data_IF_160990950653
#
_entry.id   IF_160990950653
#
_cell.length_a   1.000
_cell.length_b   1.000
_cell.length_c   1.000
_cell.angle_alpha   90.00
_cell.angle_beta   90.00
_cell.angle_gamma   90.00
#
_symmetry.space_group_name_H-M   'P 1'
#
loop_
_entity.id
_entity.type
_entity.pdbx_description
1 polymer ?
#
# COMPACT_ATOMS: atom_id res chain seq x y z
N UNK A 1 5.07 12.23 16.73
CA UNK A 1 5.56 10.98 16.67
C UNK A 1 4.96 10.44 15.02
N UNK A 2 3.95 10.19 14.48
CA UNK A 2 3.90 10.04 13.51
C UNK A 2 4.93 9.58 11.95
N UNK A 3 5.27 10.81 11.87
CA UNK A 3 6.42 10.69 10.86
C UNK A 3 8.11 10.33 11.32
N UNK A 4 7.96 10.42 11.96
CA UNK A 4 9.52 9.63 12.49
C UNK A 4 9.47 7.83 12.80
N UNK A 5 8.42 7.09 13.36
CA UNK A 5 8.06 6.04 13.18
C UNK A 5 7.79 5.72 11.43
N UNK A 6 7.24 6.27 10.58
CA UNK A 6 7.41 6.59 8.80
C UNK A 6 8.49 6.33 8.49
N UNK A 7 9.56 7.40 8.91
CA UNK A 7 10.15 7.26 8.05
C UNK A 7 11.19 6.05 8.25
N UNK A 8 11.20 5.59 9.40
CA UNK A 8 12.11 4.32 10.19
C UNK A 8 11.58 3.31 9.38
N UNK A 9 10.18 3.25 9.35
CA UNK A 9 9.66 1.81 8.43
C UNK A 9 10.32 2.23 6.67
N UNK A 10 10.38 3.57 6.50
CA UNK A 10 11.03 3.38 5.01
C UNK A 10 12.47 2.87 4.88
N UNK A 11 12.91 3.48 5.83
CA UNK A 11 14.33 3.08 5.74
C UNK A 11 14.28 1.24 6.17
N UNK A 12 13.20 0.61 6.93
CA UNK A 12 13.49 -0.64 6.67
C UNK A 12 13.05 -1.31 5.89
N UNK A 13 12.13 -0.79 4.76
CA UNK A 13 11.50 -1.20 3.32
C UNK A 13 11.92 -0.84 2.10
N UNK A 14 12.94 -0.10 2.05
CA UNK A 14 13.85 0.04 1.11
C UNK A 14 12.19 1.03 -0.04
N UNK A 15 11.71 1.56 0.75
CA UNK A 15 10.97 2.49 0.14
C UNK A 15 10.88 4.05 0.13
N UNK A 16 10.74 4.64 -0.94
CA UNK A 16 11.08 6.24 -0.88
C UNK A 16 9.22 7.20 -0.72
N UNK A 17 8.65 6.24 -1.39
CA UNK A 17 7.11 6.93 -1.68
C UNK A 17 6.54 6.53 -0.32
N UNK A 18 5.55 7.41 0.28
CA UNK A 18 4.34 7.15 1.33
C UNK A 18 3.20 7.31 0.64
N UNK A 19 1.77 6.54 1.60
CA UNK A 19 0.59 6.75 1.21
C UNK A 19 0.01 7.19 2.36
N UNK A 20 -0.63 7.95 2.92
CA UNK A 20 -0.93 8.43 4.04
C UNK A 20 -2.75 8.26 3.70
N UNK A 21 -3.78 7.57 4.64
CA UNK A 21 -4.87 6.91 4.50
C UNK A 21 -5.56 7.21 6.24
N UNK A 22 -6.77 7.21 5.99
CA UNK A 22 -7.51 7.23 6.92
C UNK A 22 -7.72 8.55 7.86
N UNK A 23 -8.72 8.91 8.67
CA UNK A 23 -9.64 10.16 8.68
C UNK A 23 -8.04 10.93 9.44
N UNK A 24 -7.11 10.83 9.87
CA UNK A 24 -6.45 11.70 10.48
C UNK A 24 -5.98 12.13 9.48
N UNK A 25 -5.50 11.06 8.11
CA UNK A 25 -4.29 11.37 6.97
C UNK A 25 -5.20 12.96 6.21
N UNK A 26 -6.27 13.23 6.44
CA UNK A 26 -6.60 14.62 6.01
C UNK A 26 -5.96 15.77 6.60
N UNK A 27 -5.03 15.76 7.68
CA UNK A 27 -4.98 16.90 8.56
C UNK A 27 -3.16 16.99 7.40
N UNK A 28 -3.69 18.65 7.04
CA UNK A 28 -3.05 19.30 6.15
C UNK A 28 -1.39 19.47 6.66
N UNK A 29 -1.03 19.73 7.92
CA UNK A 29 0.00 19.88 8.72
C UNK A 29 0.84 18.46 8.94
N UNK A 30 -0.13 17.32 8.82
CA UNK A 30 0.86 15.83 9.05
C UNK A 30 1.71 15.49 7.48
N UNK A 31 0.19 15.81 7.02
CA UNK A 31 0.89 15.87 5.24
C UNK A 31 2.09 16.79 4.91
N UNK A 32 2.05 17.70 4.78
CA UNK A 32 3.11 18.61 4.74
C UNK A 32 4.42 18.48 5.96
N UNK A 33 4.45 18.04 7.16
CA UNK A 33 5.13 17.09 7.80
C UNK A 33 6.11 16.16 7.01
N UNK A 34 5.29 15.09 6.58
CA UNK A 34 5.75 13.50 5.44
C UNK A 34 6.04 14.00 4.35
N UNK A 35 5.46 15.73 3.39
CA UNK A 35 5.96 15.48 2.35
C UNK A 35 7.38 16.16 2.59
N UNK A 36 7.77 17.23 3.18
CA UNK A 36 9.15 17.09 3.69
C UNK A 36 10.46 15.74 3.52
N UNK A 37 10.00 14.81 4.76
CA UNK A 37 10.83 13.82 4.86
C UNK A 37 10.91 12.74 3.54
N UNK A 38 9.75 12.93 3.05
CA UNK A 38 9.48 12.00 1.55
C UNK A 38 10.43 12.77 0.53
N UNK A 39 10.58 14.44 0.21
CA UNK A 39 11.65 14.92 -0.67
C UNK A 39 12.83 14.96 -0.17
N UNK A 40 13.06 14.65 0.91
CA UNK A 40 14.58 14.77 1.62
C UNK A 40 15.29 13.27 1.17
N UNK A 41 14.64 12.12 1.02
CA UNK A 41 14.82 10.60 0.43
C UNK A 41 14.54 10.71 -1.38
N UNK A 42 13.89 11.63 -1.36
CA UNK A 42 13.74 11.53 -3.16
C UNK A 42 12.44 10.86 -3.53
N UNK A 43 12.09 11.00 -2.92
CA UNK A 43 10.30 10.48 -3.06
C UNK A 43 9.53 10.77 -2.86
N UNK A 44 8.01 10.47 -2.72
CA UNK A 44 6.48 11.47 -3.45
C UNK A 44 5.93 10.68 -1.96
N UNK A 45 4.90 11.78 -1.52
CA UNK A 45 3.79 11.93 -0.51
C UNK A 45 2.72 11.57 -1.21
N UNK A 46 1.45 10.86 -1.13
CA UNK A 46 0.20 10.41 -1.91
C UNK A 46 -0.69 10.68 -0.90
N UNK A 47 -1.27 11.74 -0.94
CA UNK A 47 -2.25 12.06 -0.05
C UNK A 47 -3.75 11.51 -0.77
N UNK A 48 -4.59 10.80 -0.27
CA UNK A 48 -5.80 9.95 -0.94
C UNK A 48 -7.07 11.55 -0.81
N UNK A 49 -7.70 11.56 -2.04
CA UNK A 49 -8.77 12.59 -1.93
C UNK A 49 -9.70 12.30 -0.46
N UNK A 50 -10.27 13.21 0.13
CA UNK A 50 -10.59 12.94 1.47
C UNK A 50 -11.75 12.14 1.38
N UNK A 51 -12.44 12.21 0.24
CA UNK A 51 -13.57 11.10 0.44
C UNK A 51 -13.18 9.49 0.19
N UNK A 52 -11.83 9.08 -0.06
CA UNK A 52 -11.45 7.96 -0.11
C UNK A 52 -10.51 7.35 1.00
N UNK A 53 -10.08 8.53 1.63
CA UNK A 53 -9.20 8.38 2.88
C UNK A 53 -10.11 8.07 4.18
N UNK A 54 -10.99 8.37 4.23
CA UNK A 54 -12.28 8.24 5.52
C UNK A 54 -13.11 6.78 5.09
N UNK A 55 -13.39 6.10 6.10
CA UNK A 55 -14.21 4.96 6.22
C UNK A 55 -15.30 4.92 5.27
N UNK A 56 -15.26 4.41 4.05
CA UNK A 56 -16.40 4.36 2.70
C UNK A 56 -16.31 3.20 2.52
N UNK A 57 -17.56 2.95 1.61
CA UNK A 57 -18.10 1.46 1.28
C UNK A 57 -17.13 1.56 -0.08
N UNK A 58 -16.65 2.49 -0.82
CA UNK A 58 -15.95 2.38 -2.13
C UNK A 58 -14.89 1.51 -2.30
N UNK A 59 -13.57 1.57 -1.18
CA UNK A 59 -12.98 0.95 -1.03
C UNK A 59 -13.08 -0.70 -0.55
N UNK A 60 -14.27 -0.61 -0.03
CA UNK A 60 -14.52 -2.20 0.89
C UNK A 60 -14.84 -3.04 -0.79
N UNK A 61 -15.47 -2.01 -1.33
CA UNK A 61 -16.31 -2.62 -2.84
C UNK A 61 -15.10 -3.11 -3.67
N UNK A 62 -14.23 -2.05 -4.13
CA UNK A 62 -13.20 -2.43 -4.89
C UNK A 62 -11.97 -3.33 -4.44
N UNK A 63 -12.07 -3.76 -3.07
CA UNK A 63 -10.84 -4.92 -2.43
C UNK A 63 -11.96 -5.73 -3.15
N UNK A 64 -12.98 -6.16 -2.71
CA UNK A 64 -13.82 -7.00 -2.86
C UNK A 64 -14.04 -7.56 -4.68
N UNK A 65 -14.19 -6.46 -5.27
CA UNK A 65 -14.33 -6.63 -6.56
C UNK A 65 -12.59 -6.79 -6.89
N UNK A 66 -11.76 -6.87 -6.53
CA UNK A 66 -10.58 -6.99 -7.14
C UNK A 66 -10.23 -8.54 -6.80
N UNK A 67 -10.47 -9.31 -5.40
CA UNK A 67 -10.10 -10.65 -5.32
C UNK A 67 -11.60 -11.57 -6.05
N UNK A 68 -12.46 -10.95 -6.42
CA UNK A 68 -13.59 -11.77 -7.40
C UNK A 68 -12.95 -11.59 -8.38
N UNK A 69 -12.20 -10.89 -9.24
CA UNK A 69 -11.63 -11.02 -10.43
C UNK A 69 -10.54 -12.11 -10.45
N UNK A 70 -10.32 -12.29 -9.75
CA UNK A 70 -8.99 -12.81 -9.36
C UNK A 70 -8.88 -14.35 -8.79
N UNK A 71 -10.84 -14.60 -9.04
CA UNK A 71 -11.26 -15.99 -8.50
C UNK A 71 -11.45 -16.63 -7.32
N UNK A 72 -11.07 -15.48 -6.21
CA UNK A 72 -11.85 -15.67 -5.06
C UNK A 72 -13.34 -15.39 -4.93
N UNK A 73 -13.92 -16.43 -4.03
CA UNK A 73 -15.37 -16.47 -3.99
C UNK A 73 -15.29 -17.05 -2.77
N UNK A 74 -16.07 -16.28 -1.37
CA UNK A 74 -16.62 -16.89 -0.44
C UNK A 74 -18.18 -17.00 -0.36
N UNK A 75 -18.61 -18.12 0.08
CA UNK A 75 -19.53 -19.23 0.17
C UNK A 75 -20.63 -18.58 1.22
N UNK A 76 -21.85 -18.22 1.45
CA UNK A 76 -22.40 -17.92 2.24
C UNK A 76 -22.13 -18.16 3.95
N UNK A 77 -22.21 -19.34 3.92
CA UNK A 77 -21.74 -19.91 5.52
C UNK A 77 -20.81 -20.11 6.09
N UNK A 78 -19.96 -19.01 5.54
CA UNK A 78 -18.31 -18.84 5.32
C UNK A 78 -18.13 -17.25 5.17
N UNK A 79 -19.41 -16.74 5.20
CA UNK A 79 -19.18 -14.76 5.20
C UNK A 79 -19.44 -14.33 6.62
N UNK A 80 -18.43 -14.96 7.53
CA UNK A 80 -18.62 -14.58 8.97
C UNK A 80 -17.75 -13.31 9.52
N UNK A 81 -17.81 -12.79 10.37
CA UNK A 81 -17.02 -11.58 11.14
C UNK A 81 -15.56 -11.87 11.68
N UNK A 82 -14.50 -11.50 11.86
CA UNK A 82 -13.05 -11.68 12.28
C UNK A 82 -12.83 -10.18 13.13
N UNK A 83 -13.52 -9.94 14.64
CA UNK A 83 -12.93 -8.70 14.74
C UNK A 83 -11.49 -8.28 14.81
N UNK A 84 -10.50 -9.10 14.63
CA UNK A 84 -9.22 -8.65 14.52
C UNK A 84 -8.72 -9.30 13.51
N UNK A 85 -9.12 -9.00 12.34
CA UNK A 85 -8.22 -9.74 11.15
C UNK A 85 -7.33 -8.61 10.64
N UNK A 86 -5.91 -9.49 10.81
CA UNK A 86 -4.72 -8.95 10.64
C UNK A 86 -4.58 -8.89 8.80
N UNK A 87 -4.17 -7.96 8.62
CA UNK A 87 -3.23 -7.80 6.85
C UNK A 87 -2.77 -8.88 6.81
N UNK A 88 -1.64 -9.95 7.20
CA UNK A 88 -1.25 -11.03 7.14
C UNK A 88 -1.38 -12.35 6.84
N UNK A 89 -3.26 -11.90 7.52
CA UNK A 89 -3.90 -13.03 7.43
C UNK A 89 -4.13 -13.79 5.58
N UNK A 90 -4.25 -12.41 4.54
CA UNK A 90 -5.02 -12.00 3.61
C UNK A 90 -3.67 -12.32 2.79
N UNK A 91 -4.47 -13.32 2.37
CA UNK A 91 -3.37 -13.29 0.36
C UNK A 91 -4.01 -12.66 -0.62
N UNK A 92 -3.28 -11.38 -0.70
CA UNK A 92 -3.54 -10.53 -1.92
C UNK A 92 -3.28 -11.01 -3.48
N UNK A 93 -3.88 -11.84 -4.20
CA UNK A 93 -4.23 -12.69 -4.84
C UNK A 93 -4.05 -11.47 -6.40
N UNK A 94 -4.47 -10.33 -6.20
CA UNK A 94 -4.32 -9.54 -7.20
C UNK A 94 -2.96 -8.68 -7.29
N UNK A 95 -2.20 -8.94 -6.84
CA UNK A 95 -0.78 -8.21 -6.88
C UNK A 95 -0.08 -9.64 -7.61
N UNK A 96 0.80 -9.01 -8.84
CA UNK A 96 1.48 -9.55 -9.56
C UNK A 96 3.10 -9.96 -8.95
N UNK A 97 3.67 -10.73 -8.73
CA UNK A 97 5.10 -10.41 -8.67
C UNK A 97 5.49 -9.87 -9.81
N UNK A 98 6.53 -9.01 -8.88
CA UNK A 98 7.68 -8.43 -10.03
C UNK A 98 8.87 -9.49 -10.02
N UNK A 99 8.82 -10.20 -11.21
CA UNK A 99 10.13 -11.23 -11.66
C UNK A 99 11.09 -10.05 -11.75
N UNK A 100 12.07 -10.39 -10.57
CA UNK A 100 13.94 -9.45 -10.67
C UNK A 100 14.11 -9.72 -12.74
N UNK A 101 13.94 -8.74 -13.02
CA UNK A 101 14.44 -7.61 -14.22
C UNK A 101 16.02 -8.29 -14.33
N UNK A 102 16.20 -9.84 -15.38
CA UNK A 102 17.06 -10.46 -15.93
C UNK A 102 18.45 -9.41 -15.66
N UNK A 103 19.30 -9.49 -15.05
CA UNK A 103 20.15 -8.21 -15.04
C UNK A 103 21.35 -9.18 -15.86
N UNK A 104 21.13 -10.36 -16.71
CA UNK A 104 22.38 -11.29 -17.07
C UNK A 104 22.10 -10.81 -18.62
N UNK A 105 21.81 -9.94 -19.26
CA UNK A 105 22.35 -9.99 -20.62
C UNK A 105 22.96 -8.87 -21.48
N UNK A 106 23.55 -8.05 -20.09
CA UNK A 106 24.82 -7.25 -21.28
C UNK A 106 26.52 -7.79 -20.76
N UNK A 107 26.40 -8.89 -20.37
CA UNK A 107 28.26 -9.18 -20.33
C UNK A 107 28.13 -10.16 -21.10
N UNK A 108 27.31 -10.40 -22.27
CA UNK A 108 27.94 -11.54 -23.39
C UNK A 108 28.30 -11.05 -24.56
N UNK A 109 28.18 -9.61 -24.93
CA UNK A 109 28.81 -8.94 -26.21
C UNK A 109 30.33 -8.22 -25.96
N UNK A 110 31.02 -8.50 -25.09
CA UNK A 110 32.18 -8.31 -24.64
C UNK A 110 33.35 -9.73 -24.91
N UNK A 111 33.34 -10.90 -25.72
CA UNK A 111 34.64 -11.43 -25.82
C UNK A 111 34.38 -11.91 -27.23
#
# INVERSE_FOLDING_TARGET
MLVVITERAMAHSDTKDVLIVGGVGCNECLQEMMRTICSEHGGRLFATDDRYCIDNRATTAYTGLLAYAHGTVTPLEESTFTQRFRTDEVHAIWRQKKEPSNMNSLMQESS
#
